data_IF_131059803343
#
_entry.id   IF_131059803343
#
_cell.length_a   1.000
_cell.length_b   1.000
_cell.length_c   1.000
_cell.angle_alpha   90.00
_cell.angle_beta   90.00
_cell.angle_gamma   90.00
#
_symmetry.space_group_name_H-M   'P 1'
#
loop_
_entity.id
_entity.type
_entity.pdbx_description
1 polymer ?
#
# COMPACT_ATOMS: atom_id res chain seq x y z
N UNK A 1 8.27 20.80 12.31
CA UNK A 1 7.82 22.61 11.94
C UNK A 1 6.17 23.37 12.72
N UNK A 2 5.40 22.26 12.83
CA UNK A 2 3.94 22.77 13.96
C UNK A 2 4.83 23.06 14.85
N UNK A 3 5.43 21.88 16.04
CA UNK A 3 5.43 21.94 17.29
C UNK A 3 6.37 22.87 17.52
N UNK A 4 7.63 23.01 16.62
CA UNK A 4 8.42 23.91 16.73
C UNK A 4 7.98 25.50 16.69
N UNK A 5 6.94 26.03 15.87
CA UNK A 5 6.75 27.10 15.55
C UNK A 5 5.24 27.77 16.80
N UNK A 6 4.65 26.72 17.52
CA UNK A 6 3.74 26.72 18.21
C UNK A 6 4.24 27.02 19.70
N UNK A 7 4.97 25.88 20.30
CA UNK A 7 5.95 25.79 21.49
C UNK A 7 6.62 26.25 21.63
N UNK A 8 7.58 26.65 20.36
CA UNK A 8 9.15 27.52 20.60
C UNK A 8 10.13 26.25 20.91
N UNK A 9 9.76 25.58 20.66
CA UNK A 9 11.00 24.36 21.00
C UNK A 9 11.99 23.85 19.78
N UNK A 10 13.11 23.36 19.80
CA UNK A 10 13.80 22.65 18.74
C UNK A 10 13.13 21.06 18.75
N UNK A 11 12.55 21.30 17.80
CA UNK A 11 12.05 19.60 17.67
C UNK A 11 12.37 19.51 16.53
N UNK A 12 13.87 18.17 16.08
CA UNK A 12 14.14 17.70 15.11
C UNK A 12 13.20 16.44 14.39
N UNK A 13 13.34 16.36 12.91
CA UNK A 13 12.27 15.23 12.25
C UNK A 13 13.55 13.97 12.50
N UNK A 14 13.22 13.10 12.69
CA UNK A 14 14.09 11.94 12.90
C UNK A 14 12.65 10.96 11.98
N UNK A 15 13.83 10.02 10.89
CA UNK A 15 13.02 9.21 10.25
C UNK A 15 13.85 7.84 10.11
N UNK A 16 13.22 6.97 10.64
CA UNK A 16 14.41 5.34 11.40
C UNK A 16 14.81 4.42 10.31
N UNK A 17 15.27 4.25 9.78
CA UNK A 17 15.70 2.97 8.99
C UNK A 17 16.01 2.12 9.72
N UNK A 18 14.75 0.82 9.16
CA UNK A 18 15.03 -0.85 9.58
C UNK A 18 15.96 -1.71 9.03
N UNK A 19 17.04 -0.96 9.97
CA UNK A 19 18.60 -1.76 9.17
C UNK A 19 18.62 -3.11 9.45
N UNK A 20 18.26 -3.39 10.83
CA UNK A 20 18.75 -4.50 11.51
C UNK A 20 17.32 -5.41 11.49
N UNK A 21 16.48 -5.11 10.67
CA UNK A 21 15.60 -6.32 10.12
C UNK A 21 16.15 -7.47 9.10
N UNK A 22 15.98 -8.62 8.81
CA UNK A 22 16.13 -9.55 8.05
C UNK A 22 15.34 -10.14 6.78
N UNK A 23 14.05 -9.38 7.03
CA UNK A 23 12.90 -9.61 5.94
C UNK A 23 13.23 -9.03 4.59
N UNK A 24 13.95 -9.52 3.97
CA UNK A 24 14.39 -9.20 2.83
C UNK A 24 13.41 -9.31 1.89
N UNK A 25 12.43 -10.30 2.10
CA UNK A 25 11.40 -10.39 1.24
C UNK A 25 10.25 -9.21 0.78
N UNK A 26 9.84 -8.71 2.26
CA UNK A 26 9.97 -7.19 2.19
C UNK A 26 10.13 -6.21 1.17
N UNK A 27 11.81 -6.31 2.06
CA UNK A 27 12.49 -5.50 1.10
C UNK A 27 12.97 -4.89 -0.38
N UNK A 28 12.74 -6.39 -1.34
CA UNK A 28 13.48 -6.75 -2.35
C UNK A 28 12.36 -6.76 -3.39
N UNK A 29 11.20 -6.27 -3.30
CA UNK A 29 9.73 -6.20 -3.57
C UNK A 29 9.70 -4.74 -4.08
N UNK A 30 9.23 -4.01 -5.29
CA UNK A 30 8.59 -3.20 -5.51
C UNK A 30 7.62 -3.34 -6.31
N UNK A 31 6.55 -2.38 -6.56
CA UNK A 31 5.43 -2.35 -7.59
C UNK A 31 5.77 -0.43 -7.87
N UNK A 32 5.17 -0.81 -9.38
CA UNK A 32 5.15 0.40 -10.42
C UNK A 32 4.03 0.97 -10.76
N UNK A 33 3.00 1.84 -11.18
CA UNK A 33 2.22 2.38 -11.77
C UNK A 33 2.66 2.58 -13.49
N UNK A 34 2.41 2.06 -14.42
CA UNK A 34 2.66 2.51 -15.86
C UNK A 34 2.36 3.09 -16.07
N UNK A 35 2.96 3.40 -17.39
CA UNK A 35 2.51 5.10 -17.99
C UNK A 35 0.57 4.29 -18.64
N UNK A 36 0.70 3.02 -18.45
CA UNK A 36 -1.15 2.80 -19.18
C UNK A 36 -1.66 2.51 -17.93
N UNK A 37 -1.70 2.69 -16.75
CA UNK A 37 -2.00 2.24 -15.65
C UNK A 37 -2.30 0.54 -15.03
N UNK A 38 -1.17 0.33 -15.93
CA UNK A 38 -1.15 -1.31 -14.86
C UNK A 38 0.18 -1.84 -14.08
N UNK A 39 -0.09 -2.87 -13.61
CA UNK A 39 1.16 -2.66 -12.13
C UNK A 39 2.00 -3.35 -12.85
N UNK A 40 3.21 -3.05 -12.62
CA UNK A 40 4.56 -3.68 -13.06
C UNK A 40 4.97 -4.01 -11.67
N UNK A 41 5.50 -5.50 -11.08
CA UNK A 41 5.83 -5.53 -10.10
C UNK A 41 7.47 -5.91 -10.26
N UNK A 42 8.44 -5.90 -9.59
CA UNK A 42 10.41 -6.20 -9.73
C UNK A 42 10.42 -6.34 -8.26
N UNK A 43 11.03 -8.06 -8.48
CA UNK A 43 11.87 -8.30 -7.49
C UNK A 43 13.19 -8.52 -7.30
N UNK A 44 13.90 -8.55 -6.60
CA UNK A 44 15.15 -8.22 -6.75
C UNK A 44 15.60 -8.69 -5.61
N UNK A 45 15.44 -10.40 -5.53
CA UNK A 45 15.86 -11.32 -3.89
C UNK A 45 17.61 -11.28 -3.68
N UNK A 46 18.33 -10.99 -2.71
CA UNK A 46 19.45 -11.28 -2.29
C UNK A 46 20.04 -12.30 -2.96
N UNK A 47 21.21 -12.54 -3.02
CA UNK A 47 22.27 -14.19 -3.00
C UNK A 47 21.74 -15.03 -1.82
N UNK A 48 21.65 -16.41 -2.05
CA UNK A 48 21.51 -17.63 -1.48
C UNK A 48 22.04 -17.20 -0.30
N UNK A 49 23.23 -17.07 -0.02
CA UNK A 49 24.07 -16.98 0.87
C UNK A 49 23.76 -15.71 1.90
N UNK A 50 23.20 -14.45 1.30
CA UNK A 50 22.54 -13.58 1.99
C UNK A 50 21.74 -13.60 2.80
N UNK A 51 20.83 -14.74 2.28
CA UNK A 51 19.65 -14.92 3.01
C UNK A 51 19.38 -14.81 4.53
N UNK A 52 18.51 -14.08 5.20
CA UNK A 52 18.51 -14.02 6.85
C UNK A 52 19.43 -13.39 7.29
N UNK A 53 20.58 -12.22 6.95
CA UNK A 53 21.55 -11.66 7.08
C UNK A 53 20.38 -10.57 7.47
N UNK A 54 21.04 -9.55 8.31
CA UNK A 54 20.44 -8.08 8.52
C UNK A 54 20.40 -7.24 7.38
N UNK A 55 19.58 -6.86 6.69
CA UNK A 55 19.48 -5.33 5.55
C UNK A 55 20.53 -4.81 5.50
N UNK A 56 20.83 -4.13 6.42
CA UNK A 56 22.38 -3.69 6.09
C UNK A 56 23.66 -4.31 6.27
N UNK A 57 23.67 -5.59 5.88
CA UNK A 57 24.65 -6.85 5.50
C UNK A 57 24.23 -7.16 4.11
N UNK A 58 23.41 -6.89 3.61
CA UNK A 58 23.12 -7.50 2.31
C UNK A 58 23.66 -6.74 1.17
N UNK A 59 24.38 -7.28 0.51
CA UNK A 59 24.79 -6.92 -0.56
C UNK A 59 24.24 -6.58 -2.07
N UNK A 60 24.01 -5.47 -2.55
CA UNK A 60 23.84 -5.35 -4.03
C UNK A 60 24.27 -6.28 -5.19
N UNK A 61 23.30 -7.01 -5.88
CA UNK A 61 23.39 -7.24 -7.04
C UNK A 61 23.48 -6.04 -7.92
N UNK A 62 24.19 -5.12 -8.33
CA UNK A 62 24.46 -3.95 -9.18
C UNK A 62 23.84 -4.48 -10.56
N UNK A 63 24.08 -5.67 -11.41
CA UNK A 63 23.64 -5.72 -12.38
C UNK A 63 22.53 -5.81 -12.86
N UNK A 64 21.68 -6.83 -12.01
CA UNK A 64 20.58 -7.16 -12.03
C UNK A 64 19.88 -6.24 -11.56
N UNK A 65 19.80 -5.23 -10.46
CA UNK A 65 19.24 -4.44 -10.22
C UNK A 65 19.50 -3.22 -11.61
N UNK A 66 20.34 -2.84 -12.30
CA UNK A 66 20.60 -1.97 -13.38
C UNK A 66 19.42 -2.48 -13.95
N UNK A 67 19.75 -3.78 -14.63
CA UNK A 67 18.38 -4.53 -15.56
C UNK A 67 17.20 -3.87 -15.38
N UNK A 68 17.15 -4.23 -13.82
CA UNK A 68 15.30 -3.95 -13.45
C UNK A 68 15.15 -2.21 -13.51
N UNK A 69 16.33 -1.64 -13.66
CA UNK A 69 16.01 -0.16 -13.36
C UNK A 69 15.75 0.14 -14.47
N UNK A 70 16.30 0.06 -16.25
CA UNK A 70 16.20 0.16 -17.43
C UNK A 70 14.60 -0.25 -17.42
N UNK A 71 14.19 -1.18 -17.17
CA UNK A 71 12.86 -2.05 -17.22
C UNK A 71 11.86 -1.01 -16.94
N UNK A 72 12.10 -1.08 -15.76
CA UNK A 72 10.77 -0.02 -14.83
C UNK A 72 10.99 1.60 -15.56
N UNK A 73 12.05 2.09 -16.45
CA UNK A 73 11.82 3.16 -16.62
C UNK A 73 11.62 3.62 -18.05
N UNK A 74 11.50 2.04 -18.34
CA UNK A 74 10.81 1.93 -19.91
C UNK A 74 9.42 1.79 -19.53
N UNK A 75 8.74 1.67 -18.36
CA UNK A 75 7.50 0.83 -18.44
C UNK A 75 6.76 2.34 -17.82
N UNK A 76 7.26 2.85 -16.98
CA UNK A 76 7.16 4.00 -16.46
C UNK A 76 6.62 5.64 -17.27
N UNK A 77 5.47 6.04 -16.65
CA UNK A 77 5.38 7.45 -17.61
C UNK A 77 6.34 8.38 -17.42
N UNK A 78 7.19 8.84 -18.57
CA UNK A 78 8.09 9.55 -18.97
C UNK A 78 7.93 10.80 -19.22
N UNK A 79 8.86 12.06 -18.75
CA UNK A 79 9.16 13.43 -18.65
C UNK A 79 10.35 14.01 -19.10
N UNK A 80 10.50 15.72 -18.71
CA UNK A 80 11.61 15.75 -18.61
C UNK A 80 12.84 15.58 -17.59
N UNK A 81 11.73 14.97 -16.15
CA UNK A 81 12.20 14.75 -14.90
C UNK A 81 13.44 13.51 -14.99
N UNK A 82 12.14 12.82 -16.27
CA UNK A 82 12.99 10.98 -16.25
C UNK A 82 14.17 10.95 -16.22
N UNK A 83 14.39 11.42 -16.85
CA UNK A 83 16.82 11.00 -16.70
C UNK A 83 17.20 11.19 -16.51
N UNK A 84 16.93 12.59 -15.81
CA UNK A 84 17.33 12.91 -13.96
C UNK A 84 17.64 12.43 -13.18
N UNK A 85 16.54 11.59 -13.06
CA UNK A 85 15.92 10.90 -11.72
C UNK A 85 16.20 9.02 -11.85
N UNK A 86 16.71 9.01 -13.21
CA UNK A 86 16.93 8.10 -13.39
C UNK A 86 18.35 7.73 -13.52
N UNK A 87 18.96 8.89 -13.63
CA UNK A 87 20.65 9.16 -13.36
C UNK A 87 21.04 8.81 -11.91
N UNK A 88 20.24 9.75 -11.37
CA UNK A 88 20.76 10.05 -9.78
C UNK A 88 20.82 8.62 -9.20
N UNK A 89 19.50 7.59 -9.33
CA UNK A 89 19.07 6.33 -8.89
C UNK A 89 20.37 5.63 -8.89
N UNK A 90 20.62 5.35 -10.49
CA UNK A 90 21.96 4.73 -10.69
C UNK A 90 23.31 4.77 -10.48
N UNK A 91 23.91 6.54 -10.31
CA UNK A 91 24.62 6.93 -9.85
C UNK A 91 24.74 6.52 -7.82
N UNK A 92 23.61 6.56 -7.39
CA UNK A 92 23.50 5.99 -5.98
C UNK A 92 23.35 4.88 -6.03
N UNK A 93 23.28 3.74 -6.80
CA UNK A 93 23.24 2.80 -6.55
C UNK A 93 24.88 2.26 -7.01
N UNK A 94 25.36 3.00 -7.86
CA UNK A 94 27.09 2.76 -8.12
C UNK A 94 27.80 2.78 -6.60
N UNK A 95 27.67 4.37 -5.95
CA UNK A 95 28.26 4.60 -4.69
C UNK A 95 28.12 3.67 -3.75
N UNK A 96 27.01 2.84 -3.14
CA UNK A 96 26.08 2.41 -2.07
C UNK A 96 26.96 0.56 -2.62
N UNK A 97 27.39 -0.24 -1.37
CA UNK A 97 27.60 -0.74 -0.75
C UNK A 97 26.34 -1.82 -0.04
N UNK A 98 25.41 -1.26 0.70
CA UNK A 98 24.63 -2.59 0.71
C UNK A 98 22.92 -1.60 0.71
N UNK A 99 21.99 -2.98 0.80
CA UNK A 99 20.55 -2.01 0.80
C UNK A 99 20.36 -1.04 1.12
N UNK A 100 20.47 -0.92 2.74
CA UNK A 100 20.08 -0.03 3.92
C UNK A 100 20.57 1.13 3.56
N UNK A 101 22.27 1.26 2.80
CA UNK A 101 22.83 2.30 2.71
C UNK A 101 22.54 3.09 0.76
N UNK A 102 22.33 2.20 -0.33
CA UNK A 102 20.98 2.70 -0.95
C UNK A 102 19.78 3.12 -1.17
N UNK A 103 18.74 2.59 0.36
CA UNK A 103 17.66 3.05 0.38
C UNK A 103 17.79 4.22 0.64
N UNK A 104 19.13 4.53 2.44
CA UNK A 104 18.92 6.22 3.07
C UNK A 104 19.55 7.03 1.76
N UNK A 105 20.36 6.83 1.02
CA UNK A 105 20.41 7.75 0.20
C UNK A 105 19.67 7.87 -1.00
N UNK A 106 18.92 7.10 -1.15
CA UNK A 106 17.84 8.01 -1.96
C UNK A 106 16.65 8.60 -1.35
N UNK A 107 16.04 8.42 -0.20
CA UNK A 107 15.74 9.15 1.02
C UNK A 107 16.42 10.66 0.94
N UNK A 108 17.41 10.74 1.19
CA UNK A 108 18.56 11.99 1.49
C UNK A 108 18.30 12.78 -0.08
N UNK A 109 18.07 11.89 -1.08
CA UNK A 109 17.87 12.81 -2.56
C UNK A 109 16.22 13.37 -2.48
N UNK A 110 15.29 12.34 -2.58
CA UNK A 110 13.90 12.78 -2.63
C UNK A 110 13.53 13.63 -1.51
N UNK A 111 14.33 14.13 0.02
CA UNK A 111 14.12 15.06 0.49
C UNK A 111 14.61 15.86 0.42
N UNK A 112 16.02 16.22 -0.53
CA UNK A 112 17.25 17.53 -0.17
C UNK A 112 16.50 18.75 -0.70
N UNK A 113 15.05 18.85 -1.12
CA UNK A 113 14.17 20.33 -1.19
C UNK A 113 14.13 20.27 -0.30
N UNK A 114 13.24 19.55 1.02
CA UNK A 114 12.62 19.59 1.94
C UNK A 114 13.42 20.01 3.48
N UNK A 115 12.37 20.02 4.51
CA UNK A 115 12.94 19.86 5.91
C UNK A 115 14.08 19.05 6.01
N UNK A 116 15.51 19.54 6.75
CA UNK A 116 16.52 18.67 7.16
C UNK A 116 15.65 17.35 7.77
N UNK A 117 15.49 16.17 7.15
CA UNK A 117 14.61 15.24 7.70
C UNK A 117 16.70 14.50 8.10
N UNK A 118 16.52 14.16 9.44
CA UNK A 118 17.63 13.51 9.32
C UNK A 118 17.32 11.65 9.24
N UNK A 119 18.12 10.87 8.87
CA UNK A 119 18.02 9.88 8.11
C UNK A 119 18.71 8.90 9.19
N UNK A 120 18.23 7.88 10.37
CA UNK A 120 18.97 7.20 11.50
C UNK A 120 18.97 6.29 11.21
N UNK A 121 19.89 5.76 11.12
CA UNK A 121 20.60 4.24 10.79
C UNK A 121 21.06 3.32 12.04
N UNK A 122 20.45 2.57 12.63
CA UNK A 122 20.76 2.01 14.07
C UNK A 122 22.25 1.48 13.62
N UNK A 123 23.01 0.87 12.16
CA UNK A 123 23.39 -0.08 12.50
C UNK A 123 24.76 1.02 12.33
N UNK A 124 24.70 2.54 11.80
CA UNK A 124 25.99 2.98 11.72
C UNK A 124 25.92 4.22 12.97
N UNK A 125 25.00 4.21 13.95
CA UNK A 125 25.78 5.05 15.24
C UNK A 125 24.80 4.08 16.35
N UNK A 126 25.26 2.67 16.46
CA UNK A 126 24.68 1.95 17.98
C UNK A 126 24.98 2.64 18.90
N UNK A 127 24.21 2.35 19.79
CA UNK A 127 24.38 2.35 21.54
C UNK A 127 24.12 1.69 22.31
N UNK A 128 25.27 0.42 22.04
CA UNK A 128 25.25 -0.68 22.52
C UNK A 128 25.26 -0.74 24.08
N UNK A 129 25.16 0.18 24.91
CA UNK A 129 24.62 0.44 26.35
C UNK A 129 23.56 0.21 26.44
N UNK A 130 22.74 1.46 25.77
CA UNK A 130 21.32 0.96 25.80
C UNK A 130 20.68 -0.33 25.32
N UNK A 131 21.38 -0.88 24.30
CA UNK A 131 21.14 -2.08 23.76
C UNK A 131 21.36 -3.00 24.95
N UNK A 132 22.01 -3.21 25.25
CA UNK A 132 22.81 -4.06 26.74
C UNK A 132 21.67 -3.50 27.61
N UNK A 133 21.24 -3.01 28.19
CA UNK A 133 20.52 -2.35 29.20
C UNK A 133 18.76 -3.16 28.81
N UNK A 134 18.23 -2.81 27.49
CA UNK A 134 17.08 -3.26 26.96
C UNK A 134 17.43 -5.31 27.29
N UNK A 135 18.27 -5.41 26.00
CA UNK A 135 18.46 -7.03 25.89
C UNK A 135 18.52 -7.50 27.56
N UNK A 136 19.33 -6.91 28.20
CA UNK A 136 19.97 -7.54 29.20
C UNK A 136 18.27 -7.61 30.78
N UNK A 137 17.63 -6.99 30.51
CA UNK A 137 16.52 -6.78 30.95
C UNK A 137 15.24 -7.96 30.54
N UNK A 138 15.30 -7.88 28.83
CA UNK A 138 14.61 -9.22 28.09
C UNK A 138 14.83 -10.77 28.56
N UNK A 139 16.63 -10.91 28.89
CA UNK A 139 16.85 -12.18 29.32
C UNK A 139 16.11 -12.03 30.66
N UNK A 140 16.52 -11.11 31.67
CA UNK A 140 16.14 -11.53 33.04
C UNK A 140 14.62 -11.80 32.99
N UNK A 141 14.21 -10.93 32.89
CA UNK A 141 12.59 -10.71 33.07
C UNK A 141 11.38 -11.17 32.09
N UNK A 142 12.28 -11.83 31.16
CA UNK A 142 11.30 -12.61 30.01
C UNK A 142 9.90 -12.83 30.00
N UNK A 143 9.43 -13.62 31.02
CA UNK A 143 8.52 -14.44 31.38
C UNK A 143 7.35 -12.88 32.00
N UNK A 144 8.01 -12.02 33.15
CA UNK A 144 6.90 -10.85 33.04
C UNK A 144 6.72 -9.85 32.41
N UNK A 145 7.71 -9.61 31.27
CA UNK A 145 7.20 -9.38 30.19
C UNK A 145 6.46 -9.71 29.02
N UNK A 146 6.37 -10.79 28.84
CA UNK A 146 5.42 -11.28 28.37
C UNK A 146 4.08 -11.15 29.08
N UNK A 147 4.11 -11.65 30.31
CA UNK A 147 2.71 -11.54 30.99
C UNK A 147 1.85 -10.33 30.97
N UNK A 148 2.78 -9.62 31.03
CA UNK A 148 2.53 -7.61 30.95
C UNK A 148 1.84 -7.37 29.48
N UNK A 149 2.68 -7.78 28.67
CA UNK A 149 2.12 -7.91 27.11
C UNK A 149 0.75 -8.42 26.63
N UNK A 150 0.64 -9.97 27.28
CA UNK A 150 -0.78 -10.63 26.99
C UNK A 150 -1.74 -9.80 28.05
N UNK A 151 -1.71 -9.50 29.13
CA UNK A 151 -2.25 -8.76 30.20
C UNK A 151 -3.21 -7.69 28.98
N UNK A 152 -2.12 -7.19 28.16
CA UNK A 152 -2.57 -5.47 27.83
C UNK A 152 -3.56 -5.78 26.72
N UNK A 153 -3.01 -6.94 25.86
CA UNK A 153 -3.57 -7.36 24.64
C UNK A 153 -5.04 -8.12 24.69
N UNK A 154 -5.27 -9.05 25.96
CA UNK A 154 -6.39 -9.33 26.32
C UNK A 154 -7.33 -8.01 26.75
N UNK A 155 -7.01 -6.76 27.63
CA UNK A 155 -7.47 -5.99 27.53
C UNK A 155 -8.33 -4.81 26.37
N UNK A 156 -7.28 -5.51 25.39
CA UNK A 156 -7.57 -4.42 23.91
C UNK A 156 -8.63 -5.29 23.47
N UNK A 157 -8.29 -6.45 22.91
CA UNK A 157 -9.53 -7.59 22.51
C UNK A 157 -10.88 -7.28 23.39
N UNK A 158 -10.82 -7.46 24.81
CA UNK A 158 -12.30 -7.27 25.37
C UNK A 158 -12.55 -5.51 25.13
N UNK A 159 -12.20 -5.19 24.75
CA UNK A 159 -12.62 -3.69 24.17
C UNK A 159 -12.72 -3.61 22.21
N UNK A 160 -12.83 -4.71 21.83
CA UNK A 160 -12.93 -4.88 20.31
C UNK A 160 -12.07 -4.27 19.38
N UNK A 161 -10.58 -4.30 19.72
CA UNK A 161 -9.62 -4.23 19.14
C UNK A 161 -9.00 -5.52 18.69
N UNK A 162 -8.81 -5.39 17.22
CA UNK A 162 -7.67 -6.49 16.79
C UNK A 162 -6.02 -6.22 17.07
N UNK A 163 -5.60 -7.13 17.85
CA UNK A 163 -4.13 -6.99 17.87
C UNK A 163 -3.35 -7.12 16.91
N UNK A 164 -2.42 -6.79 16.50
CA UNK A 164 -1.37 -6.75 15.77
C UNK A 164 0.09 -7.02 15.81
N UNK A 165 0.40 -7.61 17.00
CA UNK A 165 1.80 -8.13 17.24
C UNK A 165 1.36 -9.05 17.78
N UNK A 166 1.18 -10.61 17.36
CA UNK A 166 1.13 -12.00 18.00
C UNK A 166 2.29 -12.58 18.39
N UNK A 167 2.97 -12.54 19.34
CA UNK A 167 3.64 -12.91 19.96
C UNK A 167 3.63 -14.33 20.81
N UNK A 168 4.46 -15.33 20.84
CA UNK A 168 4.33 -16.64 21.65
C UNK A 168 5.25 -16.14 22.72
N UNK A 169 4.74 -16.84 23.87
CA UNK A 169 5.66 -16.98 25.33
C UNK A 169 6.73 -17.60 24.96
N UNK A 170 6.85 -18.05 24.19
CA UNK A 170 8.27 -19.00 23.91
C UNK A 170 9.39 -18.06 22.99
N UNK A 171 8.73 -16.87 22.21
CA UNK A 171 9.74 -16.05 21.48
C UNK A 171 10.48 -15.06 22.23
N UNK A 172 11.36 -14.83 22.35
CA UNK A 172 12.21 -13.93 23.09
C UNK A 172 12.23 -13.31 22.38
N UNK A 173 12.49 -11.60 23.84
CA UNK A 173 12.63 -10.13 22.74
C UNK A 173 13.68 -9.72 22.22
N UNK A 174 14.06 -10.57 21.57
CA UNK A 174 15.02 -10.15 20.72
C UNK A 174 16.15 -11.14 20.12
N UNK A 175 16.67 -10.76 19.28
CA UNK A 175 17.70 -12.27 18.29
C UNK A 175 19.04 -11.71 18.41
N UNK A 176 19.92 -13.15 18.22
CA UNK A 176 21.19 -12.92 18.56
C UNK A 176 21.58 -13.63 16.95
N UNK A 177 22.66 -13.04 16.70
CA UNK A 177 23.36 -13.27 15.25
C UNK A 177 24.19 -14.38 15.27
N UNK A 178 24.07 -15.76 14.68
CA UNK A 178 24.46 -16.62 14.50
C UNK A 178 25.32 -17.20 12.89
N UNK A 179 26.43 -17.17 12.39
CA UNK A 179 27.13 -17.35 10.94
C UNK A 179 26.30 -16.21 10.40
N UNK A 180 26.71 -15.17 10.47
CA UNK A 180 26.32 -13.80 10.48
C UNK A 180 24.47 -13.93 9.82
N UNK A 181 23.52 -14.64 10.70
CA UNK A 181 22.38 -14.62 10.15
C UNK A 181 21.64 -13.88 11.53
N UNK A 182 20.36 -13.29 11.34
CA UNK A 182 19.91 -12.90 12.48
C UNK A 182 18.75 -14.03 12.84
N UNK A 183 19.23 -14.41 14.13
CA UNK A 183 18.55 -15.95 14.13
C UNK A 183 17.32 -15.48 15.53
N UNK A 184 16.40 -16.33 15.47
CA UNK A 184 15.21 -16.17 16.31
C UNK A 184 15.57 -16.97 17.55
N UNK A 185 15.58 -16.38 18.89
CA UNK A 185 15.90 -17.29 19.98
C UNK A 185 14.34 -17.34 20.59
N UNK A 186 14.45 -18.55 21.29
CA UNK A 186 13.36 -19.47 22.27
C UNK A 186 13.63 -19.36 23.52
N UNK A 187 12.65 -19.31 24.21
CA UNK A 187 12.54 -19.35 25.49
C UNK A 187 11.31 -20.61 26.56
N UNK A 188 12.40 -21.47 26.98
CA UNK A 188 11.62 -23.12 26.94
C UNK A 188 12.62 -23.15 27.76
N UNK A 189 11.65 -23.96 29.25
CA UNK A 189 12.49 -24.36 30.32
C UNK A 189 13.17 -23.71 31.37
N UNK A 190 13.32 -22.41 30.99
CA UNK A 190 14.03 -21.55 32.06
C UNK A 190 15.15 -21.21 31.27
N UNK A 191 15.47 -21.33 29.65
CA UNK A 191 16.83 -21.60 28.88
C UNK A 191 16.62 -21.01 28.22
N UNK A 192 17.35 -20.42 27.03
CA UNK A 192 17.12 -20.03 25.65
C UNK A 192 17.60 -20.83 24.43
N UNK A 193 17.01 -21.17 23.82
CA UNK A 193 17.45 -21.81 22.66
C UNK A 193 17.26 -21.23 20.94
N UNK A 194 18.60 -21.52 20.41
CA UNK A 194 18.80 -20.81 19.32
C UNK A 194 17.57 -21.65 17.70
N UNK A 195 16.89 -20.98 17.49
CA UNK A 195 15.92 -21.56 16.08
C UNK A 195 16.79 -22.49 15.12
N UNK A 196 18.05 -21.87 15.28
CA UNK A 196 19.07 -22.12 13.69
C UNK A 196 19.92 -23.27 14.40
N UNK A 197 20.90 -23.26 15.54
CA UNK A 197 21.13 -24.31 15.39
C UNK A 197 21.28 -25.60 16.69
N UNK A 198 20.19 -24.92 17.57
CA UNK A 198 19.40 -26.07 18.82
C UNK A 198 20.54 -25.71 19.39
N UNK A 199 21.39 -24.41 19.73
CA UNK A 199 22.51 -24.70 21.15
C UNK A 199 21.36 -23.99 22.00
N UNK A 200 21.58 -23.87 23.13
CA UNK A 200 20.88 -24.19 24.35
C UNK A 200 21.88 -23.08 25.66
N UNK A 201 20.99 -21.62 25.42
CA UNK A 201 21.97 -21.05 26.58
C UNK A 201 21.28 -20.85 28.07
N UNK A 202 22.05 -21.01 29.03
CA UNK A 202 20.89 -19.93 30.19
C UNK A 202 21.13 -18.61 30.05
N UNK A 203 20.78 -18.32 31.51
CA UNK A 203 20.54 -16.48 31.32
C UNK A 203 21.48 -16.13 31.42
N UNK A 204 22.79 -16.59 32.42
CA UNK A 204 23.89 -16.09 32.45
C UNK A 204 24.69 -15.84 31.03
N UNK A 205 24.64 -17.25 30.48
CA UNK A 205 25.70 -17.67 29.12
C UNK A 205 25.03 -16.32 28.41
N UNK A 206 23.38 -15.95 27.66
CA UNK A 206 23.32 -14.87 27.27
C UNK A 206 23.82 -13.73 27.90
N UNK A 207 23.79 -13.19 28.89
CA UNK A 207 24.42 -12.07 30.13
C UNK A 207 25.71 -12.02 29.48
N UNK A 208 26.48 -12.98 29.51
CA UNK A 208 28.20 -12.91 29.37
C UNK A 208 28.19 -12.85 27.94
N UNK A 209 27.57 -13.24 26.75
CA UNK A 209 27.45 -13.21 25.69
C UNK A 209 27.55 -11.59 25.44
N UNK A 210 25.99 -11.10 25.57
CA UNK A 210 25.77 -9.82 25.75
C UNK A 210 26.90 -8.72 26.34
N UNK A 211 27.41 -8.45 27.43
CA UNK A 211 28.78 -8.28 28.14
C UNK A 211 29.66 -8.16 26.94
N UNK A 212 30.38 -9.08 26.37
CA UNK A 212 31.90 -9.22 25.82
C UNK A 212 31.15 -8.95 24.11
N UNK A 213 30.19 -9.52 23.13
CA UNK A 213 29.55 -9.48 22.22
C UNK A 213 28.33 -8.71 22.14
N UNK A 214 27.89 -7.27 22.33
CA UNK A 214 26.38 -6.48 22.07
C UNK A 214 25.72 -6.70 21.02
N UNK A 215 27.11 -6.22 20.03
CA UNK A 215 26.84 -6.31 18.64
C UNK A 215 26.54 -7.36 17.54
N UNK A 216 26.46 -8.76 18.83
CA UNK A 216 25.54 -9.72 18.38
C UNK A 216 23.90 -10.03 18.44
N UNK A 217 23.53 -9.04 19.84
CA UNK A 217 22.31 -9.20 19.89
C UNK A 217 21.49 -7.96 19.27
N UNK A 218 20.31 -7.76 18.46
CA UNK A 218 19.37 -7.32 17.85
C UNK A 218 17.79 -7.49 18.29
N UNK A 219 17.18 -5.76 18.98
CA UNK A 219 16.38 -5.70 19.32
C UNK A 219 15.27 -6.45 18.29
N UNK A 220 14.11 -7.02 18.40
CA UNK A 220 12.75 -7.43 18.24
C UNK A 220 11.83 -6.23 18.04
N UNK A 221 11.04 -6.51 16.63
CA UNK A 221 10.09 -5.10 16.70
C UNK A 221 9.48 -4.88 17.82
N UNK A 222 9.40 -5.28 19.06
CA UNK A 222 8.84 -4.68 20.58
C UNK A 222 10.32 -4.15 21.44
N UNK A 223 11.26 -4.35 21.33
CA UNK A 223 12.38 -4.10 21.90
C UNK A 223 13.04 -2.54 21.40
N UNK A 224 12.66 -3.01 19.91
CA UNK A 224 13.11 -1.72 18.62
C UNK A 224 12.31 -0.67 19.56
N UNK A 225 11.01 -0.29 19.61
CA UNK A 225 10.24 0.68 20.12
C UNK A 225 10.67 1.04 21.20
N UNK A 226 11.03 0.39 22.14
CA UNK A 226 12.11 0.74 23.55
C UNK A 226 13.41 1.56 23.39
N UNK A 227 14.19 0.55 22.82
CA UNK A 227 15.64 1.04 22.12
C UNK A 227 15.24 2.93 21.26
N UNK A 228 14.33 2.84 20.51
CA UNK A 228 14.27 4.32 19.47
C UNK A 228 13.69 5.29 20.56
N UNK A 229 12.87 5.23 21.38
CA UNK A 229 12.01 5.56 22.91
C UNK A 229 13.72 5.96 23.78
N UNK A 230 14.73 5.09 24.27
CA UNK A 230 15.87 5.27 24.76
C UNK A 230 16.25 6.51 24.01
N UNK A 231 17.03 5.87 22.67
CA UNK A 231 17.76 6.26 21.95
C UNK A 231 17.67 8.28 21.61
N UNK A 232 16.74 8.46 21.27
CA UNK A 232 16.11 9.43 20.91
C UNK A 232 15.31 10.48 21.37
N UNK A 233 14.73 9.76 22.66
CA UNK A 233 13.68 10.44 23.63
C UNK A 233 12.40 10.82 22.43
N UNK A 234 11.88 10.30 21.44
CA UNK A 234 11.19 11.18 20.94
C UNK A 234 9.66 11.80 21.44
N UNK A 235 9.49 13.05 21.37
CA UNK A 235 8.17 13.81 21.79
C UNK A 235 7.14 12.88 21.43
N UNK A 236 6.94 12.42 20.01
CA UNK A 236 5.78 12.18 19.01
C UNK A 236 6.44 10.98 18.51
N UNK A 237 5.90 9.93 17.97
CA UNK A 237 6.01 8.94 17.35
C UNK A 237 5.04 8.84 15.94
N UNK A 238 5.74 9.19 14.58
CA UNK A 238 4.54 9.04 13.68
C UNK A 238 4.05 7.71 13.01
N UNK A 239 3.02 7.26 13.32
CA UNK A 239 2.68 5.68 12.58
C UNK A 239 2.16 5.71 11.58
N UNK A 240 2.06 4.57 11.21
CA UNK A 240 1.05 4.04 10.48
C UNK A 240 -0.54 3.07 10.83
N UNK A 241 -1.19 2.62 10.43
CA UNK A 241 -2.49 2.09 10.92
C UNK A 241 -2.30 0.98 11.72
N UNK A 242 -1.41 -0.03 11.31
CA UNK A 242 -1.17 -1.20 12.07
C UNK A 242 0.17 -0.73 13.44
N UNK A 243 0.66 0.32 12.82
CA UNK A 243 1.85 0.30 14.13
C UNK A 243 0.88 1.28 15.33
N UNK A 244 -0.33 2.14 14.91
CA UNK A 244 -1.10 2.62 15.98
C UNK A 244 -1.38 1.41 17.13
N UNK A 245 -1.81 0.34 16.50
CA UNK A 245 -2.20 -0.74 16.81
C UNK A 245 -1.56 -1.63 17.51
N UNK A 246 0.01 -2.04 17.55
CA UNK A 246 0.73 -2.46 17.88
C UNK A 246 1.14 -1.88 19.13
N UNK A 247 1.33 -0.25 18.77
CA UNK A 247 2.16 0.78 20.44
C UNK A 247 0.90 0.79 21.15
N UNK A 248 -0.43 0.43 20.89
CA UNK A 248 -1.43 0.13 21.89
C UNK A 248 -0.81 -0.91 23.09
N UNK A 249 -0.62 -2.26 22.56
CA UNK A 249 -0.31 -3.10 22.96
C UNK A 249 0.89 -3.04 23.86
N UNK A 250 2.08 -2.12 23.65
CA UNK A 250 3.08 -2.09 23.98
C UNK A 250 2.70 -1.40 25.59
N UNK A 251 2.36 -0.17 25.48
CA UNK A 251 2.13 0.21 26.67
C UNK A 251 2.28 -0.04 28.14
N UNK A 252 2.04 -1.18 28.73
CA UNK A 252 2.59 -1.35 30.13
C UNK A 252 4.25 -2.04 29.97
N UNK A 253 4.42 -1.92 28.69
CA UNK A 253 5.82 -2.60 28.53
C UNK A 253 6.43 -1.60 28.84
N UNK A 254 6.22 0.10 28.56
CA UNK A 254 7.13 1.16 28.66
C UNK A 254 7.26 1.41 30.09
N UNK A 255 6.38 0.81 31.24
CA UNK A 255 6.65 1.05 32.08
C UNK A 255 7.79 0.31 32.95
N UNK A 256 7.99 -0.36 32.53
CA UNK A 256 9.06 -1.51 32.61
C UNK A 256 10.37 -1.08 32.64
N UNK A 257 10.27 -0.22 31.87
CA UNK A 257 11.69 0.20 31.07
C UNK A 257 11.52 1.70 31.75
N UNK A 258 11.02 2.22 32.54
CA UNK A 258 10.59 3.03 32.96
C UNK A 258 10.69 4.64 32.33
N UNK A 259 10.13 4.61 31.25
CA UNK A 259 10.18 5.03 30.16
C UNK A 259 9.04 5.91 30.01
N UNK A 260 8.66 7.21 29.85
CA UNK A 260 7.21 7.57 29.18
C UNK A 260 7.10 6.58 27.67
N UNK A 261 6.14 6.41 26.93
CA UNK A 261 5.55 6.34 26.37
C UNK A 261 5.18 7.58 25.10
N UNK A 262 5.59 7.78 23.95
CA UNK A 262 5.82 9.05 23.05
C UNK A 262 4.47 9.24 22.93
N UNK A 263 3.92 10.41 22.14
CA UNK A 263 2.57 10.66 21.82
C UNK A 263 2.34 9.82 20.32
N UNK A 264 1.89 8.75 20.45
CA UNK A 264 1.55 8.39 18.88
C UNK A 264 0.48 9.36 18.19
N UNK A 265 1.17 9.30 16.74
CA UNK A 265 0.27 10.49 15.82
C UNK A 265 0.14 9.31 14.62
N UNK A 266 -0.78 9.41 14.15
CA UNK A 266 -1.39 8.62 12.79
C UNK A 266 -0.43 9.68 12.16
N UNK A 267 -0.12 8.92 11.17
CA UNK A 267 0.43 9.55 9.59
C UNK A 267 -1.50 10.09 8.87
N UNK A 268 -0.95 11.10 7.64
CA UNK A 268 -1.89 11.62 7.27
C UNK A 268 -1.88 10.05 6.23
N UNK A 269 -3.62 9.89 5.60
CA UNK A 269 -2.93 8.72 4.49
C UNK A 269 -3.34 9.46 3.37
N UNK A 270 -2.68 9.33 2.17
CA UNK A 270 -2.75 9.94 0.56
C UNK A 270 -3.03 9.01 -0.20
N UNK A 271 -3.70 9.47 -1.23
CA UNK A 271 -3.70 9.56 -2.60
C UNK A 271 -3.30 10.35 -3.62
N UNK A 272 -2.31 9.79 -4.50
CA UNK A 272 -2.02 10.52 -5.97
C UNK A 272 -2.77 10.11 -6.89
N UNK A 273 -3.66 11.20 -7.15
CA UNK A 273 -4.52 10.98 -8.79
C UNK A 273 -3.85 11.59 -9.92
N UNK A 274 -3.58 10.94 -10.91
CA UNK A 274 -3.19 11.60 -12.22
C UNK A 274 -4.63 11.95 -12.98
N UNK A 275 -4.62 13.95 -12.88
CA UNK A 275 -5.89 14.33 -13.96
C UNK A 275 -6.68 14.01 -14.20
N UNK A 276 -5.99 12.52 -15.42
CA UNK A 276 -6.79 11.59 -15.90
C UNK A 276 -7.75 10.71 -15.40
N UNK A 277 -7.63 10.27 -13.96
CA UNK A 277 -7.97 9.62 -13.66
C UNK A 277 -9.27 10.19 -12.74
N UNK A 278 -9.02 11.08 -12.00
CA UNK A 278 -9.46 12.07 -11.82
C UNK A 278 -10.87 12.53 -12.34
N UNK A 279 -10.81 12.75 -14.13
CA UNK A 279 -11.90 12.76 -14.93
C UNK A 279 -12.39 11.39 -14.68
N UNK A 280 -12.38 10.26 -14.90
CA UNK A 280 -13.00 9.16 -15.14
C UNK A 280 -13.34 9.04 -14.31
N UNK A 281 -13.04 9.26 -13.15
CA UNK A 281 -13.94 9.15 -11.78
C UNK A 281 -15.32 9.89 -11.51
N UNK A 282 -15.33 10.98 -12.27
CA UNK A 282 -15.91 12.77 -12.20
C UNK A 282 -17.14 11.76 -13.21
N UNK A 283 -16.88 10.95 -14.45
CA UNK A 283 -17.41 10.14 -15.65
C UNK A 283 -18.38 9.20 -14.78
N UNK A 284 -17.73 8.56 -14.15
CA UNK A 284 -18.45 7.65 -13.51
C UNK A 284 -19.43 8.09 -12.24
N UNK A 285 -19.47 8.97 -12.17
CA UNK A 285 -20.45 9.80 -10.73
C UNK A 285 -19.80 9.95 -9.38
N UNK A 286 -18.08 9.33 -9.22
CA UNK A 286 -17.63 9.43 -8.28
C UNK A 286 -16.97 11.01 -8.25
N UNK A 287 -17.53 11.49 -7.05
CA UNK A 287 -16.94 13.06 -6.95
C UNK A 287 -16.33 13.13 -5.51
N UNK A 288 -16.78 12.33 -4.91
CA UNK A 288 -16.29 11.81 -3.60
C UNK A 288 -15.44 10.50 -3.22
N UNK A 289 -14.24 10.58 -2.89
CA UNK A 289 -13.37 9.06 -2.26
C UNK A 289 -13.61 8.96 -0.98
N UNK A 290 -13.91 9.25 -0.15
CA UNK A 290 -14.55 9.00 1.58
C UNK A 290 -15.36 7.60 1.26
N UNK A 291 -16.22 7.22 0.87
CA UNK A 291 -17.09 6.36 1.07
C UNK A 291 -16.14 5.00 0.47
N UNK A 292 -15.08 4.72 -0.64
CA UNK A 292 -14.83 4.35 -1.40
C UNK A 292 -13.14 3.92 -0.65
N UNK A 293 -12.99 4.66 0.48
CA UNK A 293 -11.89 4.10 1.24
C UNK A 293 -12.17 3.75 2.87
N UNK A 294 -13.36 3.42 3.09
CA UNK A 294 -13.91 2.65 4.42
C UNK A 294 -13.71 1.48 3.83
N UNK A 295 -13.88 0.68 2.49
CA UNK A 295 -13.72 -0.41 1.67
C UNK A 295 -13.47 -0.94 0.80
N UNK A 296 -11.89 -1.29 0.12
CA UNK A 296 -11.60 -1.45 -0.64
C UNK A 296 -12.62 -1.94 -2.14
N UNK A 297 -13.21 -2.75 -1.68
CA UNK A 297 -14.13 -3.58 -2.53
C UNK A 297 -15.28 -2.55 -2.64
N UNK A 298 -15.60 -1.42 -2.38
CA UNK A 298 -16.94 -0.37 -2.79
C UNK A 298 -16.62 0.21 -4.56
N UNK A 299 -15.37 0.39 -4.42
CA UNK A 299 -15.43 0.54 -6.13
C UNK A 299 -15.40 -0.61 -7.14
N UNK A 300 -15.32 -1.53 -6.54
CA UNK A 300 -16.09 -3.02 -7.33
C UNK A 300 -17.40 -3.13 -7.50
N UNK A 301 -18.26 -2.47 -6.26
CA UNK A 301 -19.58 -2.27 -6.05
C UNK A 301 -20.19 -1.29 -6.95
N UNK A 302 -19.31 -0.47 -7.40
CA UNK A 302 -19.73 1.01 -7.64
C UNK A 302 -19.34 0.91 -9.14
N UNK A 303 -18.65 0.19 -9.64
CA UNK A 303 -18.77 -0.20 -10.82
C UNK A 303 -19.14 -1.02 -11.87
N UNK A 304 -19.71 -2.19 -10.95
CA UNK A 304 -20.54 -3.32 -10.92
C UNK A 304 -22.26 -2.52 -11.42
N UNK A 305 -22.27 -1.93 -10.60
CA UNK A 305 -23.72 -1.23 -10.32
C UNK A 305 -24.25 -0.07 -11.76
N UNK A 306 -22.67 0.66 -11.91
CA UNK A 306 -23.14 1.29 -13.30
C UNK A 306 -22.99 0.60 -14.28
N UNK A 307 -22.61 -0.36 -14.88
CA UNK A 307 -22.59 -1.45 -15.88
C UNK A 307 -23.87 -2.11 -15.86
N UNK A 308 -24.72 -2.58 -14.69
CA UNK A 308 -25.81 -3.04 -14.47
C UNK A 308 -26.64 -1.86 -15.01
N UNK A 309 -26.90 -0.92 -14.29
CA UNK A 309 -27.97 -0.18 -14.76
C UNK A 309 -27.61 0.47 -16.10
N UNK A 310 -26.51 0.74 -16.84
CA UNK A 310 -26.61 0.78 -18.23
C UNK A 310 -27.16 -0.01 -19.17
N UNK A 311 -27.00 -1.16 -18.33
CA UNK A 311 -27.67 -2.53 -19.47
C UNK A 311 -28.65 -2.82 -19.11
N UNK A 312 -29.74 -2.23 -17.75
CA UNK A 312 -30.85 -2.65 -17.56
C UNK A 312 -31.81 -1.35 -17.97
N UNK A 313 -30.70 -0.48 -18.74
CA UNK A 313 -31.72 0.81 -19.19
C UNK A 313 -32.35 0.54 -20.73
N UNK A 314 -30.96 -0.41 -21.48
CA UNK A 314 -30.78 -0.42 -22.74
C UNK A 314 -32.02 -1.97 -23.24
N UNK A 315 -31.71 -2.50 -22.28
CA UNK A 315 -32.88 -3.78 -22.45
C UNK A 315 -34.08 -3.29 -22.35
N UNK A 316 -34.91 -2.50 -21.21
CA UNK A 316 -36.16 -1.51 -21.35
C UNK A 316 -36.37 -0.58 -22.43
N UNK A 317 -35.12 -0.22 -22.78
CA UNK A 317 -35.66 1.07 -24.01
C UNK A 317 -35.97 0.23 -25.46
N UNK A 318 -35.13 -1.13 -25.19
CA UNK A 318 -35.54 -1.99 -26.58
C UNK A 318 -36.88 -2.76 -26.66
N UNK A 319 -37.21 -3.41 -25.78
CA UNK A 319 -38.56 -3.87 -25.59
C UNK A 319 -39.70 -3.00 -25.62
N UNK A 320 -39.41 -1.81 -25.01
CA UNK A 320 -40.92 -0.66 -25.19
C UNK A 320 -40.54 -0.30 -26.56
N UNK A 321 -39.33 -0.51 -27.50
CA UNK A 321 -39.39 0.11 -28.60
C UNK A 321 -39.88 -0.95 -29.69
N UNK A 322 -39.97 -2.60 -29.28
CA UNK A 322 -40.29 -3.23 -30.02
C UNK A 322 -42.40 -3.59 -29.77
N UNK A 323 -42.49 -3.19 -28.74
CA UNK A 323 -44.08 -3.08 -28.02
C UNK A 323 -44.48 -2.42 -28.95
N UNK A 324 -44.07 -0.93 -29.01
CA UNK A 324 -44.57 0.08 -29.23
C UNK A 324 -44.91 -0.17 -31.35
N UNK A 325 -43.51 -0.80 -31.51
CA UNK A 325 -43.89 -1.33 -33.19
C UNK A 325 -44.78 -1.91 -33.28
N UNK A 326 -45.04 -3.48 -32.57
CA UNK A 326 -45.41 -4.66 -32.87
C UNK A 326 -47.03 -4.71 -32.23
N UNK A 327 -47.33 -3.38 -30.85
CA UNK A 327 -48.44 -4.16 -30.56
C UNK A 327 -49.68 -3.15 -30.83
N UNK A 328 -48.95 -2.12 -31.44
CA UNK A 328 -49.48 -0.76 -31.43
C UNK A 328 -49.16 0.25 -33.10
N UNK A 329 -48.26 0.14 -33.52
CA UNK A 329 -47.98 1.14 -35.07
C UNK A 329 -48.78 0.25 -35.85
N UNK A 330 -48.26 -1.00 -35.91
CA UNK A 330 -48.48 -2.02 -36.79
C UNK A 330 -50.14 -2.20 -37.28
N UNK A 331 -50.82 -2.43 -35.55
CA UNK A 331 -52.00 -3.12 -35.86
C UNK A 331 -53.50 -1.95 -36.20
N UNK A 332 -52.74 -0.20 -35.80
CA UNK A 332 -53.23 0.64 -36.13
C UNK A 332 -52.62 1.22 -37.91
N UNK A 333 -51.28 0.48 -38.64
CA UNK A 333 -51.76 0.86 -39.62
C UNK A 333 -52.23 0.10 -40.53
N UNK A 334 -52.85 -1.61 -40.33
CA UNK A 334 -53.25 -2.24 -40.67
C UNK A 334 -54.88 -1.53 -40.94
N UNK A 335 -55.21 -1.30 -39.29
CA UNK A 335 -56.70 -0.70 -39.28
C UNK A 335 -57.25 0.46 -40.48
N UNK A 336 -56.36 1.06 -40.61
CA UNK A 336 -56.36 2.51 -41.62
C UNK A 336 -56.54 1.75 -42.51
N UNK A 337 -55.33 1.21 -43.21
CA UNK A 337 -55.44 0.58 -44.51
C UNK A 337 -56.43 0.26 -44.97
N UNK A 338 -56.81 -1.13 -44.15
CA UNK A 338 -57.63 -2.16 -44.81
C UNK A 338 -59.23 -1.69 -44.86
N UNK A 339 -59.81 -0.40 -44.93
CA UNK A 339 -60.77 -0.25 -45.28
C UNK A 339 -60.78 0.48 -46.68
N UNK A 340 -59.61 0.49 -47.60
CA UNK A 340 -59.14 1.18 -48.85
C UNK A 340 -59.29 -0.06 -50.55
N UNK A 341 -59.35 -1.10 -49.84
CA UNK A 341 -58.52 -2.03 -50.63
C UNK A 341 -59.88 -3.04 -51.23
N UNK A 342 -60.23 -3.56 -52.72
CA UNK A 342 -60.92 -4.27 -53.17
C UNK A 342 -60.78 -5.72 -53.38
N UNK A 343 -59.48 -5.98 -52.99
CA UNK A 343 -59.38 -7.99 -52.87
C UNK A 343 -58.00 -8.16 -51.06
N UNK A 344 -58.77 -8.31 -50.30
CA UNK A 344 -58.54 -8.56 -49.58
C UNK A 344 -57.35 -9.62 -48.90
N UNK A 345 -57.35 -10.68 -49.61
CA UNK A 345 -56.14 -11.52 -49.71
C UNK A 345 -55.06 -10.75 -50.05
N UNK A 346 -54.96 -10.15 -51.24
CA UNK A 346 -53.82 -9.35 -51.85
C UNK A 346 -52.87 -8.20 -50.69
N UNK A 347 -54.16 -7.54 -50.25
CA UNK A 347 -53.71 -6.82 -49.11
C UNK A 347 -53.45 -7.49 -47.77
N UNK A 348 -53.64 -8.30 -47.42
CA UNK A 348 -52.97 -8.98 -46.62
C UNK A 348 -51.96 -9.45 -46.59
N UNK A 349 -51.58 -10.06 -47.75
CA UNK A 349 -49.62 -10.98 -48.11
C UNK A 349 -49.08 -9.21 -48.32
N UNK A 350 -49.37 -7.78 -48.97
CA UNK A 350 -48.46 -6.96 -49.17
C UNK A 350 -48.54 -6.55 -48.03
N UNK A 351 -49.24 -6.44 -47.13
CA UNK A 351 -49.45 -5.65 -45.88
C UNK A 351 -48.28 -6.70 -44.61
N UNK A 352 -48.25 -7.94 -45.16
CA UNK A 352 -47.24 -9.07 -44.33
C UNK A 352 -45.86 -8.81 -44.68
N UNK A 353 -45.87 -8.88 -46.11
CA UNK A 353 -44.67 -8.91 -46.42
C UNK A 353 -43.90 -7.20 -46.10
N UNK A 354 -44.73 -6.03 -45.98
CA UNK A 354 -44.26 -5.08 -45.41
C UNK A 354 -44.05 -4.58 -44.07
N UNK A 355 -44.81 -4.84 -43.53
CA UNK A 355 -44.95 -5.05 -41.96
C UNK A 355 -43.87 -6.19 -41.43
N UNK A 356 -42.89 -7.37 -42.10
CA UNK A 356 -42.30 -7.98 -41.67
C UNK A 356 -40.71 -7.06 -42.03
N UNK A 357 -40.20 -6.32 -43.53
CA UNK A 357 -39.47 -5.32 -43.41
C UNK A 357 -39.65 -4.18 -42.44
N UNK A 358 -40.47 -3.64 -42.04
CA UNK A 358 -40.51 -2.83 -41.00
C UNK A 358 -39.88 -3.25 -39.43
N UNK A 359 -40.28 -4.72 -39.40
CA UNK A 359 -39.81 -5.07 -38.39
C UNK A 359 -38.41 -5.36 -38.05
N UNK A 360 -38.05 -5.82 -39.26
CA UNK A 360 -36.97 -6.20 -39.84
C UNK A 360 -35.94 -4.78 -39.43
N UNK A 361 -36.23 -4.04 -40.47
CA UNK A 361 -35.47 -2.47 -40.04
C UNK A 361 -35.57 -2.01 -38.67
N UNK A 362 -36.69 -1.88 -37.90
CA UNK A 362 -36.58 -1.74 -36.41
C UNK A 362 -35.29 -2.80 -35.64
N UNK A 363 -35.70 -3.76 -35.89
CA UNK A 363 -34.22 -5.04 -35.06
C UNK A 363 -33.10 -4.68 -35.78
N UNK A 364 -32.66 -4.02 -37.22
CA UNK A 364 -31.27 -3.51 -37.21
C UNK A 364 -31.34 -2.25 -36.54
N UNK A 365 -32.22 -1.30 -36.07
CA UNK A 365 -31.87 -0.24 -35.21
C UNK A 365 -31.46 -0.59 -33.64
N UNK A 366 -32.18 -1.21 -33.32
CA UNK A 366 -32.26 -2.13 -32.17
C UNK A 366 -30.68 -2.69 -32.10
N UNK A 367 -30.01 -3.81 -32.93
CA UNK A 367 -29.15 -4.84 -33.28
C UNK A 367 -27.99 -3.38 -32.72
N UNK A 368 -27.76 -2.39 -34.01
CA UNK A 368 -26.73 -1.19 -33.57
C UNK A 368 -26.91 -0.49 -31.98
N UNK A 369 -28.01 -0.21 -31.51
CA UNK A 369 -27.90 0.49 -30.41
C UNK A 369 -27.43 -0.25 -29.47
N UNK A 370 -27.64 -1.74 -29.27
CA UNK A 370 -27.12 -2.53 -28.33
C UNK A 370 -25.35 -3.16 -28.44
N UNK A 371 -25.28 -2.78 -29.40
CA UNK A 371 -23.43 -2.97 -30.30
C UNK A 371 -22.87 -1.86 -29.99
N UNK A 372 -23.66 -0.80 -29.70
CA UNK A 372 -23.09 0.63 -29.11
C UNK A 372 -22.97 0.87 -27.64
N UNK A 373 -23.98 0.05 -27.07
CA UNK A 373 -24.04 -0.30 -26.04
C UNK A 373 -22.98 -0.77 -25.26
N UNK A 374 -22.58 -1.67 -25.65
CA UNK A 374 -21.73 -2.79 -25.08
C UNK A 374 -20.33 -2.74 -25.57
N UNK A 375 -20.14 -1.89 -26.95
CA UNK A 375 -19.13 -1.17 -26.76
C UNK A 375 -18.52 -0.05 -25.91
N UNK A 376 -19.75 0.72 -25.36
CA UNK A 376 -19.30 1.57 -24.13
C UNK A 376 -19.08 1.26 -22.97
N UNK A 377 -19.96 0.03 -22.34
CA UNK A 377 -20.00 -0.95 -21.59
C UNK A 377 -18.66 -1.33 -20.98
N UNK A 378 -17.71 -2.13 -22.17
CA UNK A 378 -16.00 -2.51 -22.54
C UNK A 378 -15.33 -1.02 -22.21
N UNK A 379 -15.52 0.37 -22.66
CA UNK A 379 -14.85 1.38 -22.80
C UNK A 379 -14.97 1.33 -20.81
N UNK A 380 -16.23 1.55 -20.10
CA UNK A 380 -16.00 1.74 -18.97
C UNK A 380 -15.83 0.84 -17.76
N UNK A 381 -15.55 -0.64 -18.53
CA UNK A 381 -14.85 -1.94 -17.76
C UNK A 381 -13.09 -1.66 -17.91
N UNK A 382 -12.46 -1.25 -19.19
CA UNK A 382 -11.40 -0.98 -18.97
C UNK A 382 -10.65 0.16 -18.22
N UNK A 383 -11.61 1.41 -18.69
CA UNK A 383 -11.53 2.71 -17.52
C UNK A 383 -11.32 1.96 -16.01
N UNK A 384 -12.56 1.34 -15.79
CA UNK A 384 -12.45 1.12 -14.23
C UNK A 384 -11.29 -0.04 -13.39
N UNK A 385 -10.73 -0.59 -14.57
CA UNK A 385 -9.45 -1.35 -14.41
C UNK A 385 -8.60 -0.37 -14.06
N UNK A 386 -8.88 0.41 -14.64
CA UNK A 386 -7.26 1.16 -14.84
C UNK A 386 -7.28 2.28 -13.34
N UNK A 387 -8.49 2.70 -13.24
CA UNK A 387 -9.07 3.46 -11.72
C UNK A 387 -8.73 2.11 -10.71
N UNK A 388 -9.42 1.34 -10.53
CA UNK A 388 -8.98 0.28 -9.70
C UNK A 388 -7.61 -0.39 -9.16
N UNK A 389 -6.63 -0.18 -10.84
CA UNK A 389 -5.27 -0.39 -10.71
C UNK A 389 -5.18 0.99 -9.69
N UNK A 390 -5.07 2.10 -9.69
CA UNK A 390 -4.99 3.29 -9.71
C UNK A 390 -4.77 3.75 -8.24
N UNK A 391 -6.46 3.29 -7.22
CA UNK A 391 -7.08 3.30 -6.42
C UNK A 391 -6.78 2.36 -5.26
N UNK A 392 -6.70 0.69 -5.52
CA UNK A 392 -6.75 0.12 -4.49
C UNK A 392 -5.97 -0.92 -5.23
N UNK A 393 -4.34 -0.81 -6.12
CA UNK A 393 -3.93 -1.98 -6.63
C UNK A 393 -3.87 -3.25 -5.69
N UNK A 394 -3.79 -4.46 -6.78
CA UNK A 394 -4.00 -5.41 -6.17
C UNK A 394 -4.92 -5.57 -4.44
N UNK A 395 -5.82 -4.77 -4.58
CA UNK A 395 -6.68 -4.65 -3.70
C UNK A 395 -6.12 -4.30 -2.28
N UNK A 396 -5.30 -3.84 -2.48
CA UNK A 396 -4.86 -2.91 -1.02
C UNK A 396 -4.45 -1.08 -1.07
N UNK A 397 -4.36 -0.17 -0.43
CA UNK A 397 -4.10 0.94 -0.96
C UNK A 397 -3.14 1.45 -1.25
N UNK A 398 -3.23 2.40 -2.51
CA UNK A 398 -1.67 2.80 -3.28
C UNK A 398 -1.41 3.27 -2.27
N UNK A 399 -0.76 3.73 -1.22
CA UNK A 399 0.09 4.04 -0.72
C UNK A 399 0.89 3.32 0.17
N UNK A 400 0.32 2.05 -0.04
CA UNK A 400 0.96 0.58 0.59
C UNK A 400 1.76 -0.23 -0.14
N UNK A 401 1.37 -0.43 -1.52
CA UNK A 401 1.66 -0.50 -3.06
C UNK A 401 2.70 -0.39 -3.77
N UNK A 402 2.75 0.67 -3.79
CA UNK A 402 3.27 1.22 -5.24
C UNK A 402 4.32 2.34 -4.94
N UNK A 403 5.63 2.81 -5.08
CA UNK A 403 6.78 2.88 -5.24
C UNK A 403 6.33 4.87 -5.79
N UNK A 404 7.31 5.48 -4.78
CA UNK A 404 6.78 7.11 -5.46
C UNK A 404 7.63 7.38 -6.68
N UNK A 405 8.61 6.44 -7.66
CA UNK A 405 9.34 6.51 -8.25
C UNK A 405 7.95 7.26 -10.24
N UNK A 406 6.98 6.50 -10.35
CA UNK A 406 6.22 6.63 -11.25
C UNK A 406 5.94 8.40 -11.16
N UNK A 407 5.49 8.37 -9.83
CA UNK A 407 5.27 9.95 -9.84
C UNK A 407 6.23 11.17 -9.73
N UNK A 408 7.58 10.79 -9.48
CA UNK A 408 8.51 11.47 -9.23
C UNK A 408 9.03 11.40 -10.90
N UNK A 409 9.18 10.36 -11.44
CA UNK A 409 9.30 10.67 -12.91
C UNK A 409 8.38 11.14 -13.82
N UNK A 410 7.18 11.23 -13.42
CA UNK A 410 6.12 12.34 -14.50
C UNK A 410 6.21 13.42 -13.96
N UNK A 411 6.43 13.68 -12.50
CA UNK A 411 6.01 15.24 -11.94
C UNK A 411 7.64 15.94 -11.37
N UNK A 412 8.54 15.38 -11.31
CA UNK A 412 9.75 15.56 -10.36
C UNK A 412 9.43 15.90 -9.14
N UNK A 413 10.60 16.26 -8.16
CA UNK A 413 10.82 16.60 -6.84
C UNK A 413 9.59 17.33 -6.09
N UNK A 414 9.23 18.29 -7.38
CA UNK A 414 8.02 19.44 -6.82
C UNK A 414 6.87 18.30 -6.55
N UNK A 415 6.31 17.28 -6.94
CA UNK A 415 5.24 16.71 -6.41
C UNK A 415 5.22 16.25 -5.22
N UNK A 416 6.86 16.56 -4.01
CA UNK A 416 6.50 16.21 -2.28
C UNK A 416 6.11 17.90 -1.58
N UNK A 417 6.55 18.90 -2.76
CA UNK A 417 6.14 20.01 -1.94
C UNK A 417 4.15 20.33 -2.57
N UNK A 418 3.88 19.85 -3.64
CA UNK A 418 2.34 20.06 -4.24
C UNK A 418 1.81 18.77 -2.14
N UNK A 419 2.24 17.71 -2.08
CA UNK A 419 1.74 16.93 -0.92
C UNK A 419 2.04 17.78 -0.02
N UNK A 420 3.19 18.35 0.58
CA UNK A 420 3.49 19.23 1.54
C UNK A 420 2.31 20.35 2.06
N UNK A 421 1.76 20.84 0.66
CA UNK A 421 0.64 22.30 0.53
C UNK A 421 -0.70 21.60 0.18
N UNK A 422 -0.63 20.53 -0.04
CA UNK A 422 -2.12 20.09 -0.05
C UNK A 422 -3.28 19.59 1.23
N UNK A 423 -1.84 18.66 1.96
CA UNK A 423 -2.33 17.79 2.95
C UNK A 423 -2.71 18.85 4.31
N UNK A 424 -3.51 18.20 4.97
CA UNK A 424 -3.61 18.59 6.00
C UNK A 424 -3.60 17.08 7.53
N UNK A 425 -2.47 17.80 7.85
CA UNK A 425 -1.72 16.32 8.73
C UNK A 425 -2.70 16.78 9.91
N UNK A 426 -3.69 17.28 10.80
CA UNK A 426 -4.60 17.40 11.52
C UNK A 426 -5.62 16.11 11.16
N UNK A 427 -5.60 15.34 9.88
CA UNK A 427 -6.75 14.74 9.62
C UNK A 427 -6.12 14.05 9.25
N UNK A 428 -6.09 12.39 9.80
CA UNK A 428 -5.27 11.06 9.85
C UNK A 428 -6.19 10.18 8.77
N UNK A 429 -7.33 10.82 7.94
CA UNK A 429 -8.27 10.38 6.92
C UNK A 429 -7.64 10.29 5.89
N UNK A 430 -8.19 9.54 4.52
CA UNK A 430 -7.50 9.29 3.32
C UNK A 430 -7.77 10.91 2.82
N UNK A 431 -6.95 10.81 2.07
CA UNK A 431 -6.46 12.58 1.97
C UNK A 431 -6.25 12.54 0.35
N UNK A 432 -6.95 12.94 -0.83
CA UNK A 432 -6.92 13.29 -2.04
C UNK A 432 -5.90 14.20 -2.66
N UNK A 433 -4.93 14.10 -3.38
CA UNK A 433 -3.97 14.85 -3.75
C UNK A 433 -4.21 14.96 -5.28
N UNK A 434 -4.13 15.75 -6.01
CA UNK A 434 -4.55 15.30 -7.68
C UNK A 434 -3.12 15.85 -8.31
N UNK A 435 -2.66 15.48 -8.70
CA UNK A 435 -1.69 15.43 -9.64
C UNK A 435 -1.52 16.38 -11.13
#
# INVERSE_FOLDING_TARGET
KMLTNEFKINVKPYFWVHSWDHDWEEACSINFLTYDYQILSVICPPFEEEKGKLLCKISLDKKTILSQIEKIFLNIKNSDFTPILKEKIINILNTSSNLSEWSSLLLKYFFSHSAEISIFEPHQQPNFDILTEIISIAITNHQELYEKLSKTTLELEKLNYKPQVHKSPQDAFFFIEENGKRTKVLYQNSNFISAQSGKIWTKHDLLNILRYEPERFTPNLITRCIYQQMLLNPIIYIAGPAEVAYWAQLKDLFDTFSLPMPIIYPRPRIILLPTKVKKWLVEFGINNLSNLFQDENNFDLTLSNLLTSSSSQIIQVTEKVREEVKERFLPRLYSILKGNFSSIQEFEKNYSDSANKIVHEIEKLITKLSRASAQKNEEIQQKGIKIRNVLFPNKTYQERFFSPIPFLSEYGLEVLKIIEETIDIKKPNFQEVVL
#
